data_IF_834092900451
#
_entry.id   IF_834092900451
#
_cell.length_a   1.000
_cell.length_b   1.000
_cell.length_c   1.000
_cell.angle_alpha   90.00
_cell.angle_beta   90.00
_cell.angle_gamma   90.00
#
_symmetry.space_group_name_H-M   'P 1'
#
loop_
_entity.id
_entity.type
_entity.pdbx_description
1 polymer ?
#
# COMPACT_ATOMS: atom_id res chain seq x y z
N UNK A 1 21.26 28.68 10.84
CA UNK A 1 19.74 28.34 10.88
C UNK A 1 19.11 28.32 9.33
N UNK A 2 19.79 28.58 8.49
CA UNK A 2 18.70 28.57 7.52
C UNK A 2 19.65 27.91 6.31
N UNK A 3 20.41 28.09 6.04
CA UNK A 3 21.10 27.17 5.35
C UNK A 3 21.36 25.22 5.28
N UNK A 4 20.74 25.25 6.95
CA UNK A 4 20.46 24.03 7.35
C UNK A 4 19.18 23.30 7.22
N UNK A 5 18.45 24.28 6.59
CA UNK A 5 16.46 24.03 6.58
C UNK A 5 16.72 23.77 5.36
N UNK A 6 17.44 24.21 3.81
CA UNK A 6 17.06 23.94 3.07
C UNK A 6 17.56 22.68 2.37
N UNK A 7 19.09 22.28 2.57
CA UNK A 7 19.46 21.60 3.16
C UNK A 7 18.35 19.61 3.40
N UNK A 8 17.60 20.58 4.84
CA UNK A 8 16.59 19.36 4.99
C UNK A 8 15.69 18.59 4.05
N UNK A 9 14.84 19.88 3.10
CA UNK A 9 13.95 20.14 2.06
C UNK A 9 14.76 18.61 1.25
N UNK A 10 15.94 18.74 0.53
CA UNK A 10 16.32 18.52 0.22
C UNK A 10 16.63 16.88 0.14
N UNK A 11 17.35 16.87 1.31
CA UNK A 11 17.29 15.37 1.86
C UNK A 11 15.86 14.70 2.09
N UNK A 12 14.80 15.20 2.45
CA UNK A 12 13.35 14.62 2.30
C UNK A 12 12.81 14.56 1.32
N UNK A 13 13.04 15.17 0.11
CA UNK A 13 12.98 14.80 -1.39
C UNK A 13 13.76 13.18 -1.69
N UNK A 14 14.99 13.34 -1.21
CA UNK A 14 15.62 11.89 -1.52
C UNK A 14 15.36 11.04 -1.30
N UNK A 15 15.19 11.02 0.32
CA UNK A 15 13.99 9.97 1.15
C UNK A 15 12.65 9.71 0.71
N UNK A 16 12.22 10.76 -0.12
CA UNK A 16 10.69 10.39 -0.69
C UNK A 16 10.90 9.55 -1.61
N UNK A 17 12.00 10.24 -3.05
CA UNK A 17 12.30 8.84 -3.63
C UNK A 17 12.43 7.46 -3.54
N UNK A 18 13.07 7.05 -2.63
CA UNK A 18 13.33 5.94 -1.52
C UNK A 18 12.19 5.16 -1.34
N UNK A 19 11.10 6.21 -0.45
CA UNK A 19 10.40 5.42 0.04
C UNK A 19 9.10 5.31 -1.44
N UNK A 20 9.27 5.84 -2.34
CA UNK A 20 8.47 5.54 -3.44
C UNK A 20 8.92 4.37 -3.90
N UNK A 21 9.86 4.25 -3.90
CA UNK A 21 10.22 2.82 -4.80
C UNK A 21 9.96 1.32 -3.63
N UNK A 22 10.02 1.72 -2.37
CA UNK A 22 9.66 0.71 -1.47
C UNK A 22 8.31 0.61 -1.50
N UNK A 23 7.06 2.06 -1.57
CA UNK A 23 5.93 1.90 -1.78
C UNK A 23 5.13 0.74 -3.20
N UNK A 24 6.10 1.19 -3.86
CA UNK A 24 5.59 0.70 -5.61
C UNK A 24 6.16 -1.22 -5.20
N UNK A 25 7.34 -1.02 -4.81
CA UNK A 25 7.70 -2.70 -4.60
C UNK A 25 6.68 -3.61 -3.66
N UNK A 26 6.45 -2.86 -2.63
CA UNK A 26 5.54 -3.51 -1.55
C UNK A 26 3.94 -3.65 -2.42
N UNK A 27 3.05 -2.45 -3.41
CA UNK A 27 2.12 -2.89 -3.83
C UNK A 27 2.24 -4.01 -5.09
N UNK A 28 3.64 -3.52 -5.86
CA UNK A 28 3.89 -5.41 -6.89
C UNK A 28 3.78 -6.52 -5.43
N UNK A 29 4.41 -6.54 -4.60
CA UNK A 29 4.33 -8.01 -3.93
C UNK A 29 2.79 -8.33 -3.54
N UNK A 30 2.18 -7.15 -3.22
CA UNK A 30 0.98 -7.36 -2.84
C UNK A 30 -0.08 -8.19 -3.77
N UNK A 31 0.01 -7.28 -5.32
CA UNK A 31 -0.32 -7.82 -6.30
C UNK A 31 -0.06 -9.33 -6.48
N UNK A 32 1.33 -9.45 -6.70
CA UNK A 32 2.01 -10.57 -7.21
C UNK A 32 1.15 -12.16 -5.75
N UNK A 33 0.98 -11.53 -4.63
CA UNK A 33 0.72 -12.46 -3.65
C UNK A 33 -0.34 -12.88 -3.81
N UNK A 34 -1.58 -12.20 -4.16
CA UNK A 34 -2.69 -12.14 -4.35
C UNK A 34 -3.52 -13.04 -5.73
N UNK A 35 -2.24 -13.11 -6.23
CA UNK A 35 -2.40 -13.63 -8.03
C UNK A 35 -1.96 -14.87 -7.79
N UNK A 36 -0.94 -15.35 -6.97
CA UNK A 36 -0.42 -16.32 -6.43
C UNK A 36 -1.56 -17.28 -5.26
N UNK A 37 -1.83 -16.58 -4.78
CA UNK A 37 -3.52 -17.22 -4.15
C UNK A 37 -4.35 -17.83 -4.84
N UNK A 38 -4.94 -16.90 -5.46
CA UNK A 38 -6.06 -16.85 -6.71
C UNK A 38 -5.98 -18.61 -7.24
N UNK A 39 -4.62 -18.49 -8.27
CA UNK A 39 -4.10 -19.72 -8.65
C UNK A 39 -3.87 -20.95 -7.75
N UNK A 40 -3.03 -20.41 -6.44
CA UNK A 40 -3.00 -21.59 -5.75
C UNK A 40 -4.85 -22.34 -5.22
N UNK A 41 -5.53 -21.21 -4.76
CA UNK A 41 -6.84 -21.85 -4.94
C UNK A 41 -7.54 -22.19 -6.20
N UNK A 42 -7.52 -22.02 -7.29
CA UNK A 42 -7.85 -22.57 -8.17
C UNK A 42 -7.23 -23.70 -8.53
N UNK A 43 -5.92 -23.77 -8.75
CA UNK A 43 -5.64 -25.80 -8.42
C UNK A 43 -6.36 -26.47 -7.12
N UNK A 44 -5.93 -25.73 -6.19
CA UNK A 44 -7.05 -26.72 -5.21
C UNK A 44 -8.15 -26.93 -5.34
N UNK A 45 -9.19 -26.21 -6.05
CA UNK A 45 -10.33 -25.94 -6.25
C UNK A 45 -10.75 -27.30 -7.22
N UNK A 46 -9.72 -27.26 -8.75
CA UNK A 46 -9.27 -28.19 -9.32
C UNK A 46 -9.31 -30.02 -9.18
N UNK A 47 -8.31 -29.73 -8.02
CA UNK A 47 -7.83 -30.67 -7.34
C UNK A 47 -8.94 -31.48 -6.28
N UNK A 48 -10.09 -30.99 -5.98
CA UNK A 48 -10.79 -31.11 -5.21
C UNK A 48 -11.95 -32.46 -5.84
N UNK A 49 -12.56 -32.59 -7.16
CA UNK A 49 -13.17 -33.32 -7.51
C UNK A 49 -12.72 -34.83 -7.58
N UNK A 50 -11.14 -35.02 -7.58
CA UNK A 50 -10.03 -35.99 -7.82
C UNK A 50 -10.01 -36.59 -6.14
N UNK A 51 -10.19 -35.89 -4.86
CA UNK A 51 -10.60 -36.39 -3.84
C UNK A 51 -11.68 -37.32 -3.63
N UNK A 52 -12.63 -37.29 -4.71
CA UNK A 52 -14.00 -38.03 -4.26
C UNK A 52 -14.18 -39.25 -5.45
N UNK A 53 -13.98 -40.21 -4.51
CA UNK A 53 -14.08 -41.63 -5.47
C UNK A 53 -15.99 -41.79 -5.76
N UNK A 54 -16.53 -42.19 -6.41
CA UNK A 54 -18.06 -42.52 -6.07
C UNK A 54 -18.77 -43.68 -5.22
N UNK A 55 -17.76 -44.48 -5.08
CA UNK A 55 -17.84 -45.32 -3.91
C UNK A 55 -17.30 -45.18 -2.82
N UNK A 56 -16.86 -44.08 -2.31
CA UNK A 56 -16.35 -43.64 -1.37
C UNK A 56 -17.52 -42.45 -0.88
N UNK A 57 -18.20 -41.84 -1.82
CA UNK A 57 -19.45 -40.70 -1.84
C UNK A 57 -20.98 -41.58 -1.42
N UNK A 58 -20.81 -42.99 -2.09
CA UNK A 58 -21.72 -43.41 -1.36
C UNK A 58 -21.49 -44.31 -0.09
N UNK A 59 -20.34 -44.25 0.18
CA UNK A 59 -20.58 -45.10 1.64
C UNK A 59 -20.72 -44.11 2.66
N UNK A 60 -19.98 -42.76 2.12
CA UNK A 60 -20.55 -41.62 3.11
C UNK A 60 -21.95 -41.93 3.30
N UNK A 61 -22.49 -41.67 2.47
CA UNK A 61 -23.91 -41.27 2.72
C UNK A 61 -24.95 -42.23 3.07
N UNK A 62 -24.42 -43.71 3.32
CA UNK A 62 -24.79 -44.72 3.94
C UNK A 62 -24.76 -44.71 5.35
N UNK A 63 -23.23 -44.01 5.74
CA UNK A 63 -23.23 -43.75 6.95
C UNK A 63 -24.14 -42.62 7.62
N UNK A 64 -24.09 -41.40 6.95
CA UNK A 64 -25.04 -40.26 7.10
C UNK A 64 -26.20 -40.29 7.61
N UNK A 65 -26.84 -41.39 6.32
CA UNK A 65 -28.27 -41.75 6.85
C UNK A 65 -28.86 -42.94 8.01
N UNK A 66 -27.01 -42.93 8.69
CA UNK A 66 -27.83 -44.19 10.06
C UNK A 66 -27.31 -43.25 11.34
N UNK A 67 -26.99 -41.90 10.71
CA UNK A 67 -26.90 -41.05 11.56
C UNK A 67 -28.77 -40.47 11.86
N UNK A 68 -29.30 -40.24 13.08
CA UNK A 68 -30.21 -39.72 13.59
C UNK A 68 -30.92 -38.58 14.04
N UNK A 69 -29.84 -38.20 13.74
CA UNK A 69 -29.98 -36.42 14.68
C UNK A 69 -28.64 -36.07 14.21
N UNK A 70 -28.47 -34.71 13.37
CA UNK A 70 -27.05 -33.97 13.19
C UNK A 70 -26.62 -33.55 14.29
N UNK A 71 -25.63 -33.98 15.26
CA UNK A 71 -25.07 -33.29 16.47
C UNK A 71 -24.92 -31.94 16.14
N UNK A 72 -25.20 -31.12 17.80
CA UNK A 72 -24.59 -29.80 17.52
C UNK A 72 -23.86 -29.19 17.68
N UNK A 73 -22.73 -29.78 17.74
CA UNK A 73 -21.48 -29.85 17.52
C UNK A 73 -20.44 -31.00 17.59
N UNK A 74 -20.38 -31.37 16.14
CA UNK A 74 -19.39 -32.60 15.91
C UNK A 74 -18.02 -31.86 16.00
N UNK A 75 -17.05 -32.94 16.28
CA UNK A 75 -16.09 -33.15 15.96
C UNK A 75 -16.29 -33.85 14.92
N UNK A 76 -15.80 -32.88 14.26
CA UNK A 76 -15.74 -33.46 12.26
C UNK A 76 -16.37 -34.22 11.57
N UNK A 77 -17.26 -34.53 10.68
CA UNK A 77 -17.90 -35.83 10.54
C UNK A 77 -16.61 -36.37 9.47
N UNK A 78 -16.26 -37.63 9.45
CA UNK A 78 -15.28 -38.62 8.99
C UNK A 78 -14.93 -37.71 7.48
N UNK A 79 -16.04 -37.78 7.05
CA UNK A 79 -15.79 -37.16 5.35
C UNK A 79 -14.86 -35.75 4.95
N UNK A 80 -15.21 -35.02 5.91
CA UNK A 80 -14.86 -33.78 6.33
C UNK A 80 -13.17 -33.76 6.30
N UNK A 81 -13.24 -34.39 7.72
CA UNK A 81 -11.51 -34.97 7.41
C UNK A 81 -10.83 -35.71 6.74
N UNK A 82 -11.33 -36.38 6.41
CA UNK A 82 -11.24 -36.67 4.87
C UNK A 82 -10.90 -35.71 3.61
N UNK A 83 -11.61 -34.83 3.48
CA UNK A 83 -11.68 -34.11 2.55
C UNK A 83 -10.42 -33.21 2.83
N UNK A 84 -10.36 -32.60 4.20
CA UNK A 84 -8.83 -31.82 4.73
C UNK A 84 -7.73 -32.49 4.69
N UNK A 85 -7.88 -33.81 4.47
CA UNK A 85 -6.60 -34.86 4.87
C UNK A 85 -6.10 -34.64 3.23
N UNK A 86 -7.20 -34.82 2.14
CA UNK A 86 -6.86 -34.87 0.68
C UNK A 86 -5.95 -33.87 0.18
N UNK A 87 -6.76 -32.93 0.91
CA UNK A 87 -5.97 -31.56 0.66
C UNK A 87 -4.63 -31.38 0.98
N UNK A 88 -4.48 -31.72 2.08
CA UNK A 88 -2.88 -31.47 2.94
C UNK A 88 -2.29 -33.15 2.21
N UNK A 89 -2.70 -34.00 1.42
CA UNK A 89 -1.31 -35.44 0.34
C UNK A 89 -0.62 -34.92 0.12
N UNK A 90 -0.05 -35.53 -0.82
CA UNK A 90 1.16 -35.28 -1.36
C UNK A 90 1.35 -35.27 -2.83
N UNK A 91 -0.05 -35.50 -3.14
CA UNK A 91 -0.56 -35.14 -4.46
C UNK A 91 -1.34 -33.69 -4.63
N UNK A 92 -1.57 -33.26 -3.34
CA UNK A 92 -2.13 -31.68 -3.67
C UNK A 92 -1.24 -30.66 -4.32
N UNK A 93 -1.74 -29.47 -5.01
CA UNK A 93 -0.79 -29.35 -5.22
C UNK A 93 -0.13 -27.90 -4.25
N UNK A 94 1.53 -28.02 -4.60
CA UNK A 94 2.24 -27.55 -3.32
C UNK A 94 2.03 -26.37 -2.79
N UNK A 95 1.25 -25.30 -3.78
CA UNK A 95 0.77 -23.99 -3.68
C UNK A 95 -0.09 -23.89 -2.39
N UNK A 96 -0.97 -24.79 -1.86
CA UNK A 96 -2.42 -24.91 -1.07
C UNK A 96 -2.23 -24.62 -0.01
N UNK A 97 -0.96 -25.14 0.33
CA UNK A 97 -0.56 -24.86 2.13
C UNK A 97 -0.13 -24.00 2.45
N UNK A 98 0.69 -23.34 1.81
CA UNK A 98 1.21 -22.11 1.37
C UNK A 98 0.78 -20.14 1.46
N UNK A 99 0.23 -20.56 0.12
CA UNK A 99 -1.00 -19.38 -0.35
C UNK A 99 -2.13 -18.83 0.57
N UNK A 100 -2.01 -19.38 1.75
CA UNK A 100 -3.51 -19.48 2.36
C UNK A 100 -4.85 -20.20 1.90
N UNK A 101 -4.86 -20.33 0.50
CA UNK A 101 -5.87 -20.56 -0.10
C UNK A 101 -6.54 -22.42 0.50
N UNK A 102 -5.53 -23.01 1.24
CA UNK A 102 -5.89 -23.93 2.28
C UNK A 102 -6.83 -23.20 3.21
N UNK A 103 -6.50 -22.72 3.82
CA UNK A 103 -7.51 -22.27 5.28
C UNK A 103 -9.14 -21.63 4.24
N UNK A 104 -9.01 -20.90 3.23
CA UNK A 104 -10.20 -20.58 2.84
C UNK A 104 -11.51 -21.66 2.05
N UNK A 105 -10.16 -23.04 1.59
CA UNK A 105 -11.17 -24.08 1.04
C UNK A 105 -11.45 -24.67 2.73
N UNK A 106 -10.95 -24.61 3.96
CA UNK A 106 -11.11 -25.51 5.13
C UNK A 106 -12.23 -24.72 5.97
N UNK A 107 -12.33 -23.71 5.89
CA UNK A 107 -13.54 -22.37 6.25
C UNK A 107 -15.04 -22.76 5.56
N UNK A 108 -14.53 -22.97 4.34
CA UNK A 108 -15.32 -23.66 3.25
C UNK A 108 -16.31 -24.64 3.35
N UNK A 109 -15.28 -25.37 3.52
CA UNK A 109 -15.74 -27.27 3.90
C UNK A 109 -16.43 -27.36 5.21
N UNK A 110 -15.73 -26.73 6.38
CA UNK A 110 -16.54 -26.30 7.38
C UNK A 110 -18.21 -25.14 7.72
N UNK A 111 -18.12 -24.56 7.03
CA UNK A 111 -19.06 -24.20 7.08
C UNK A 111 -20.67 -24.83 6.26
N UNK A 112 -20.45 -25.97 5.00
CA UNK A 112 -21.01 -26.44 4.99
C UNK A 112 -21.30 -27.91 5.35
N UNK A 113 -20.22 -28.08 6.35
CA UNK A 113 -19.88 -29.43 7.20
C UNK A 113 -21.65 -30.05 8.10
N UNK A 114 -22.44 -29.43 7.53
CA UNK A 114 -23.98 -29.43 7.96
C UNK A 114 -25.12 -30.25 7.02
N UNK A 115 -24.24 -29.71 5.70
CA UNK A 115 -25.35 -30.88 4.44
C UNK A 115 -25.16 -31.89 4.13
N UNK A 116 -25.48 -33.06 3.74
CA UNK A 116 -25.18 -34.22 3.50
C UNK A 116 -24.34 -34.49 2.24
N UNK A 117 -23.03 -35.59 2.19
CA UNK A 117 -21.72 -35.68 1.46
C UNK A 117 -22.17 -35.19 -0.25
N UNK A 118 -23.22 -35.60 -0.92
CA UNK A 118 -23.50 -35.52 -1.92
C UNK A 118 -24.10 -33.90 -2.52
N UNK A 119 -24.90 -33.04 -1.40
CA UNK A 119 -24.59 -31.74 -1.79
C UNK A 119 -23.44 -30.92 -1.11
N UNK A 120 -22.75 -31.19 -0.39
CA UNK A 120 -21.67 -30.44 -0.15
C UNK A 120 -20.94 -30.53 -1.16
N UNK A 121 -20.47 -31.96 -1.66
CA UNK A 121 -19.55 -32.04 -3.06
C UNK A 121 -20.27 -31.44 -4.33
N UNK A 122 -21.47 -31.17 -4.56
CA UNK A 122 -22.19 -30.56 -5.35
C UNK A 122 -22.33 -28.91 -5.47
N UNK A 123 -22.07 -28.18 -3.81
CA UNK A 123 -21.69 -27.16 -3.59
C UNK A 123 -20.23 -26.82 -3.82
N UNK A 124 -19.52 -27.71 -3.56
CA UNK A 124 -17.53 -27.35 -3.73
C UNK A 124 -17.37 -27.47 -5.57
N UNK A 125 -18.40 -28.51 -5.88
CA UNK A 125 -18.04 -28.21 -7.33
C UNK A 125 -18.76 -26.84 -8.00
N UNK A 126 -19.82 -26.65 -7.93
CA UNK A 126 -20.44 -25.18 -8.01
C UNK A 126 -19.84 -24.27 -7.71
N UNK A 127 -19.33 -23.83 -6.71
CA UNK A 127 -17.88 -23.26 -6.08
C UNK A 127 -16.66 -23.26 -7.22
N UNK A 128 -16.28 -24.28 -7.15
CA UNK A 128 -15.01 -24.38 -8.10
C UNK A 128 -15.02 -23.91 -9.51
N UNK A 129 -16.41 -24.51 -10.19
CA UNK A 129 -16.65 -23.78 -11.31
C UNK A 129 -17.18 -22.39 -11.96
N UNK A 130 -18.00 -21.30 -10.32
CA UNK A 130 -17.72 -20.19 -10.26
C UNK A 130 -16.48 -19.83 -10.00
N UNK A 131 -15.67 -20.17 -9.56
CA UNK A 131 -14.11 -19.64 -9.67
C UNK A 131 -13.34 -19.58 -10.49
N UNK A 132 -13.29 -21.01 -11.03
CA UNK A 132 -12.65 -21.15 -12.85
C UNK A 132 -13.34 -20.34 -13.72
N UNK A 133 -14.66 -19.86 -13.61
CA UNK A 133 -15.32 -18.91 -14.80
C UNK A 133 -15.16 -16.96 -14.28
N UNK A 134 -14.24 -17.08 -13.03
CA UNK A 134 -14.07 -15.76 -12.91
C UNK A 134 -12.51 -15.26 -14.01
N UNK A 135 -12.44 -14.09 -14.24
CA UNK A 135 -11.36 -13.49 -14.87
C UNK A 135 -9.96 -14.01 -14.16
N UNK A 136 -8.89 -14.47 -13.92
CA UNK A 136 -7.91 -14.59 -13.02
C UNK A 136 -6.80 -14.28 -13.96
N UNK A 137 -6.46 -12.61 -13.12
CA UNK A 137 -4.86 -11.89 -13.57
C UNK A 137 -4.06 -12.77 -12.63
N UNK A 138 -3.22 -13.19 -13.59
CA UNK A 138 -2.30 -14.14 -13.34
C UNK A 138 -0.96 -13.40 -13.73
N UNK A 139 -0.15 -13.23 -12.81
CA UNK A 139 0.90 -12.59 -13.07
C UNK A 139 2.28 -13.82 -12.55
N UNK A 140 2.86 -13.90 -13.96
CA UNK A 140 3.54 -15.18 -13.92
C UNK A 140 5.18 -14.88 -12.91
N UNK A 141 5.07 -14.25 -11.42
CA UNK A 141 6.20 -14.65 -10.87
C UNK A 141 6.06 -15.38 -9.50
N UNK A 142 7.23 -16.11 -9.45
CA UNK A 142 7.13 -16.61 -8.31
C UNK A 142 8.19 -16.33 -7.11
N UNK A 143 6.41 -16.10 -6.19
CA UNK A 143 7.35 -15.58 -4.74
C UNK A 143 7.38 -16.57 -3.73
N UNK A 144 8.55 -16.55 -3.10
CA UNK A 144 9.21 -17.32 -2.16
C UNK A 144 8.05 -17.22 -1.12
N UNK A 145 8.17 -18.75 -0.46
CA UNK A 145 7.10 -18.99 -0.21
C UNK A 145 7.51 -18.28 1.47
N UNK A 146 8.51 -18.82 1.47
CA UNK A 146 9.48 -18.42 3.32
C UNK A 146 10.69 -17.18 3.00
N UNK A 147 10.25 -16.39 3.90
CA UNK A 147 11.59 -15.31 3.58
C UNK A 147 12.75 -16.04 4.80
N UNK A 148 13.68 -15.93 4.55
CA UNK A 148 14.47 -16.45 5.31
C UNK A 148 15.98 -15.24 5.75
N UNK A 149 15.18 -14.82 6.60
CA UNK A 149 16.11 -13.86 7.19
C UNK A 149 17.03 -13.43 8.18
N UNK A 150 18.54 -13.97 8.04
CA UNK A 150 19.57 -14.13 8.74
C UNK A 150 19.89 -12.68 9.66
N UNK A 151 19.30 -12.40 11.01
CA UNK A 151 19.98 -11.51 11.68
C UNK A 151 20.58 -11.82 12.77
N UNK A 152 22.47 -11.74 12.93
CA UNK A 152 23.22 -12.09 13.83
C UNK A 152 23.66 -13.26 13.96
N UNK A 153 23.56 -14.13 13.22
CA UNK A 153 23.81 -15.58 12.90
C UNK A 153 22.54 -16.43 13.61
N UNK A 154 21.01 -15.97 13.75
CA UNK A 154 19.64 -16.46 13.58
C UNK A 154 19.17 -16.47 12.58
N UNK A 155 18.58 -17.84 12.00
CA UNK A 155 17.89 -17.97 10.92
C UNK A 155 16.72 -17.76 11.15
N UNK A 156 15.57 -16.71 11.06
CA UNK A 156 14.20 -16.60 11.01
C UNK A 156 13.83 -16.79 9.69
N UNK A 157 13.07 -17.75 9.87
CA UNK A 157 12.30 -18.06 8.40
C UNK A 157 10.23 -17.65 8.85
N UNK A 158 10.54 -16.62 8.35
CA UNK A 158 9.00 -16.37 8.12
C UNK A 158 8.15 -16.39 7.02
N UNK A 159 6.83 -16.26 7.28
CA UNK A 159 5.74 -16.43 5.90
C UNK A 159 6.28 -15.13 5.08
N UNK A 160 6.81 -15.40 3.86
CA UNK A 160 6.14 -14.04 3.33
C UNK A 160 5.55 -12.80 2.90
N UNK A 161 4.25 -13.42 3.48
CA UNK A 161 2.77 -12.51 3.81
C UNK A 161 3.31 -12.29 4.73
N UNK A 162 3.81 -12.74 6.07
CA UNK A 162 3.55 -11.92 7.48
C UNK A 162 4.64 -11.03 6.86
N UNK A 163 5.91 -11.47 7.08
CA UNK A 163 6.67 -10.46 6.74
C UNK A 163 6.29 -9.04 5.82
N UNK A 164 5.57 -9.02 4.65
CA UNK A 164 5.09 -8.31 3.85
C UNK A 164 3.96 -7.39 5.13
N UNK A 165 2.91 -8.18 5.58
CA UNK A 165 2.46 -7.31 6.61
C UNK A 165 2.74 -6.40 7.25
N UNK A 166 4.02 -7.03 8.59
CA UNK A 166 4.83 -6.54 8.77
C UNK A 166 5.30 -5.08 8.50
N UNK A 167 6.04 -5.27 7.04
CA UNK A 167 6.62 -4.41 5.97
C UNK A 167 5.46 -3.28 5.96
N UNK A 168 4.22 -3.20 5.74
CA UNK A 168 3.01 -2.42 4.85
C UNK A 168 2.89 -1.81 6.47
N UNK A 169 2.38 -2.54 7.80
CA UNK A 169 2.30 -1.97 8.93
C UNK A 169 3.25 -1.03 9.61
N UNK A 170 4.46 -1.20 9.20
CA UNK A 170 5.80 -0.06 9.85
C UNK A 170 5.67 0.87 8.99
N UNK A 171 5.51 0.84 7.66
CA UNK A 171 5.74 1.57 6.81
C UNK A 171 4.77 3.33 7.34
N UNK A 172 3.49 3.32 7.98
CA UNK A 172 2.92 3.84 7.58
C UNK A 172 3.40 5.07 8.60
N UNK A 173 3.26 4.12 10.16
CA UNK A 173 4.27 5.47 11.13
C UNK A 173 5.45 6.50 10.00
N UNK A 174 6.17 5.73 9.78
CA UNK A 174 7.36 6.06 8.86
C UNK A 174 7.19 7.42 7.49
N UNK A 175 6.12 7.14 7.03
CA UNK A 175 5.62 7.57 6.06
C UNK A 175 4.83 8.96 6.24
N UNK A 176 4.22 8.75 7.70
CA UNK A 176 3.76 9.47 8.42
C UNK A 176 4.67 11.11 8.49
N UNK A 177 5.40 10.24 9.84
CA UNK A 177 6.84 11.21 9.64
C UNK A 177 7.55 11.96 9.03
N UNK A 178 7.33 11.14 7.96
CA UNK A 178 7.76 12.05 6.44
C UNK A 178 7.15 12.76 5.79
N UNK A 179 5.46 12.65 5.42
CA UNK A 179 4.74 13.65 5.32
C UNK A 179 5.09 14.79 6.01
N UNK A 180 4.38 14.53 7.16
CA UNK A 180 4.28 15.70 8.35
C UNK A 180 5.88 16.62 8.50
N UNK A 181 6.94 15.74 8.42
CA UNK A 181 8.34 16.40 8.35
C UNK A 181 8.51 17.04 7.35
N UNK A 182 8.17 16.81 5.92
CA UNK A 182 8.30 17.26 4.74
C UNK A 182 7.11 19.01 4.78
N UNK A 183 5.75 18.49 5.47
CA UNK A 183 4.86 20.13 5.24
C UNK A 183 5.49 21.02 6.74
N UNK A 184 5.36 20.39 7.47
CA UNK A 184 6.21 21.04 8.96
C UNK A 184 7.88 22.40 8.68
N UNK A 185 8.91 21.18 7.85
CA UNK A 185 10.33 22.09 6.82
C UNK A 185 9.46 23.35 6.25
N UNK A 186 8.88 22.95 5.21
CA UNK A 186 8.03 23.87 4.16
C UNK A 186 7.35 25.01 4.65
N UNK A 187 6.46 24.70 5.78
CA UNK A 187 5.83 26.22 6.24
C UNK A 187 6.74 26.96 7.01
N UNK A 188 8.08 25.95 7.19
CA UNK A 188 8.93 27.25 8.49
C UNK A 188 9.74 27.82 7.52
N UNK A 189 9.69 27.22 6.55
CA UNK A 189 10.68 27.70 5.42
C UNK A 189 10.20 29.05 5.03
N UNK A 190 8.75 28.86 4.50
CA UNK A 190 7.58 30.36 3.58
C UNK A 190 7.61 31.09 4.91
N UNK A 191 7.15 30.72 6.11
CA UNK A 191 7.44 31.98 7.55
C UNK A 191 8.35 32.77 7.15
N UNK A 192 10.03 31.85 7.49
CA UNK A 192 10.91 32.73 7.26
C UNK A 192 11.56 33.43 6.35
N UNK A 193 10.68 32.96 4.96
CA UNK A 193 11.01 33.84 3.81
C UNK A 193 10.09 34.99 3.80
N UNK A 194 8.94 35.31 4.42
CA UNK A 194 8.27 36.14 4.69
C UNK A 194 8.91 37.83 5.43
N UNK A 195 9.35 36.99 6.70
CA UNK A 195 9.46 37.73 7.65
C UNK A 195 11.42 38.08 7.23
N UNK A 196 11.77 37.75 6.58
CA UNK A 196 13.28 38.33 6.31
C UNK A 196 13.47 39.39 5.31
N UNK A 197 14.29 40.72 5.66
CA UNK A 197 14.26 41.54 4.48
C UNK A 197 15.55 40.85 3.76
N UNK A 198 16.01 39.92 4.06
CA UNK A 198 17.33 39.56 2.91
C UNK A 198 17.50 38.19 2.83
N UNK A 199 16.58 37.73 2.25
CA UNK A 199 16.43 36.25 2.05
C UNK A 199 17.08 35.48 0.89
N UNK A 200 17.96 36.53 -0.08
CA UNK A 200 19.05 35.94 -0.57
C UNK A 200 20.08 35.60 0.17
N UNK A 201 20.83 36.43 0.59
CA UNK A 201 22.07 35.98 1.10
C UNK A 201 22.20 34.31 1.93
N UNK A 202 21.31 34.44 3.16
CA UNK A 202 21.62 33.18 3.78
C UNK A 202 21.22 32.01 2.88
N UNK A 203 20.72 32.06 1.59
CA UNK A 203 20.16 30.69 1.01
C UNK A 203 20.16 30.55 -0.38
N UNK A 204 21.67 30.15 -0.50
CA UNK A 204 22.75 29.87 -2.19
C UNK A 204 21.80 28.64 -2.92
N UNK A 205 21.12 27.95 -1.82
CA UNK A 205 20.58 26.27 -1.88
C UNK A 205 18.84 26.38 -1.91
N UNK A 206 18.73 27.81 -1.62
CA UNK A 206 17.15 28.04 -2.17
C UNK A 206 17.19 28.06 -3.68
N UNK A 207 17.52 26.87 -4.29
CA UNK A 207 18.14 26.53 -6.11
C UNK A 207 16.24 26.52 -6.73
N UNK A 208 15.59 26.63 -5.88
CA UNK A 208 13.79 26.46 -6.43
C UNK A 208 12.58 26.93 -5.85
N UNK A 209 12.89 28.44 -5.31
CA UNK A 209 11.60 28.78 -4.62
C UNK A 209 11.04 30.19 -5.23
N UNK A 210 12.44 31.03 -5.83
CA UNK A 210 12.32 31.84 -6.88
C UNK A 210 13.37 32.06 -7.37
N UNK A 211 13.50 32.14 -9.19
CA UNK A 211 14.70 32.68 -9.63
C UNK A 211 15.29 33.53 -8.80
N UNK A 212 17.20 32.97 -8.71
CA UNK A 212 17.73 33.45 -8.04
C UNK A 212 17.66 35.00 -8.79
N UNK A 213 17.72 36.15 -8.37
CA UNK A 213 17.58 36.98 -8.61
C UNK A 213 18.78 37.57 -7.41
N UNK A 214 20.09 37.04 -7.98
CA UNK A 214 21.52 37.55 -8.13
C UNK A 214 20.65 39.09 -7.97
N UNK A 215 21.27 40.16 -7.09
CA UNK A 215 21.01 41.72 -7.44
C UNK A 215 19.45 42.33 -7.13
N UNK A 216 19.47 42.71 -6.13
CA UNK A 216 18.49 43.43 -6.42
C UNK A 216 18.87 44.59 -7.26
N UNK A 217 17.86 45.09 -8.43
CA UNK A 217 17.39 46.98 -8.01
C UNK A 217 16.13 46.66 -9.31
N UNK A 218 15.41 47.58 -8.89
CA UNK A 218 14.63 48.90 -9.54
C UNK A 218 13.81 48.04 -10.72
N UNK A 219 12.40 48.30 -10.39
CA UNK A 219 11.51 48.03 -11.52
C UNK A 219 12.16 48.37 -12.93
N UNK A 220 12.10 47.35 -13.29
CA UNK A 220 12.41 46.58 -14.92
C UNK A 220 11.14 45.94 -15.20
N UNK A 221 10.47 46.27 -15.98
CA UNK A 221 8.92 45.42 -17.00
C UNK A 221 9.87 44.93 -17.49
N UNK A 222 9.75 43.42 -17.17
CA UNK A 222 9.53 41.78 -17.73
C UNK A 222 8.84 40.69 -17.98
N UNK A 223 7.68 40.88 -18.42
CA UNK A 223 7.04 39.66 -18.33
C UNK A 223 7.60 37.99 -18.45
N UNK A 224 8.63 37.84 -18.70
CA UNK A 224 9.42 36.91 -19.08
C UNK A 224 10.27 36.68 -17.82
N UNK A 225 10.71 37.14 -16.76
CA UNK A 225 11.37 36.91 -15.93
C UNK A 225 10.40 36.43 -14.63
N UNK A 226 8.86 36.82 -14.76
CA UNK A 226 7.81 36.35 -13.94
C UNK A 226 7.45 35.07 -14.69
N UNK A 227 7.30 34.86 -15.59
CA UNK A 227 6.94 33.35 -16.27
C UNK A 227 8.07 32.37 -16.35
N UNK A 228 9.30 32.76 -16.18
CA UNK A 228 10.69 32.20 -15.47
C UNK A 228 10.40 31.41 -14.28
N UNK A 229 9.78 32.20 -13.13
CA UNK A 229 9.48 32.27 -11.77
C UNK A 229 8.22 31.20 -11.53
N UNK A 230 7.38 30.86 -12.17
CA UNK A 230 6.52 30.83 -12.48
C UNK A 230 6.35 29.30 -12.89
N UNK A 231 7.06 28.57 -13.78
CA UNK A 231 7.32 27.58 -15.04
C UNK A 231 8.40 27.13 -13.63
N UNK A 232 9.49 27.44 -12.72
CA UNK A 232 9.95 26.17 -11.56
C UNK A 232 9.25 26.26 -10.49
N UNK A 233 8.17 27.58 -10.36
CA UNK A 233 7.38 26.94 -8.90
C UNK A 233 6.71 25.47 -9.66
N UNK A 234 5.84 25.94 -10.78
CA UNK A 234 5.46 24.35 -11.64
C UNK A 234 5.48 23.27 -11.57
N UNK A 235 7.00 23.42 -11.88
CA UNK A 235 7.81 22.14 -12.15
C UNK A 235 7.86 21.29 -10.36
N UNK A 236 8.60 22.07 -10.08
CA UNK A 236 8.98 21.48 -8.70
C UNK A 236 7.37 21.08 -8.04
N UNK A 237 6.25 22.16 -8.11
CA UNK A 237 5.05 21.67 -7.45
C UNK A 237 4.31 19.90 -8.00
N UNK A 238 4.55 19.87 -9.60
CA UNK A 238 4.57 18.78 -10.39
C UNK A 238 5.27 17.65 -9.63
N UNK A 239 6.58 17.87 -9.21
CA UNK A 239 7.76 17.13 -8.39
C UNK A 239 7.03 16.26 -7.58
N UNK A 240 6.66 17.75 -6.97
CA UNK A 240 6.20 17.14 -4.91
C UNK A 240 5.18 16.08 -5.37
N UNK A 241 4.23 16.99 -6.58
CA UNK A 241 2.75 16.06 -6.75
C UNK A 241 3.12 14.72 -7.16
N UNK A 242 3.49 14.59 -8.37
CA UNK A 242 3.88 12.89 -8.96
C UNK A 242 4.64 12.10 -7.73
N UNK A 243 5.52 12.92 -6.69
CA UNK A 243 5.91 11.93 -5.67
C UNK A 243 5.12 11.92 -4.03
N UNK A 244 4.23 12.61 -3.92
CA UNK A 244 3.33 12.45 -2.98
C UNK A 244 2.53 11.14 -3.36
N UNK A 245 1.99 11.14 -4.77
CA UNK A 245 0.96 10.48 -5.24
C UNK A 245 1.40 9.38 -5.61
N UNK A 246 2.81 8.96 -5.95
CA UNK A 246 3.41 7.75 -5.78
C UNK A 246 4.11 7.08 -4.64
N UNK A 247 3.97 7.77 -3.32
CA UNK A 247 4.23 7.24 -2.04
C UNK A 247 3.21 6.86 -1.52
N UNK A 248 2.10 7.86 -1.11
CA UNK A 248 1.43 7.77 -0.14
C UNK A 248 0.34 7.03 -0.87
N UNK A 249 0.06 7.29 -2.49
CA UNK A 249 -0.85 6.63 -2.56
C UNK A 249 -1.15 5.49 -3.47
N UNK A 250 0.25 4.57 -3.93
CA UNK A 250 0.41 3.53 -3.60
C UNK A 250 0.81 2.68 -2.23
N UNK A 251 0.92 3.70 -1.15
CA UNK A 251 0.89 2.71 -0.02
C UNK A 251 -0.77 2.82 0.70
N UNK A 252 -1.37 3.38 0.55
CA UNK A 252 -2.53 3.41 0.80
C UNK A 252 -3.52 2.42 0.10
N UNK A 253 -3.02 2.31 -1.32
CA UNK A 253 -3.94 1.30 -2.36
C UNK A 253 -3.30 0.00 -1.85
N UNK A 254 -2.25 -0.27 -1.41
CA UNK A 254 -1.43 -1.75 -1.08
C UNK A 254 -2.78 -1.72 0.27
N UNK A 255 -3.05 -0.59 0.97
CA UNK A 255 -3.86 -1.25 2.33
C UNK A 255 -5.02 -1.90 1.89
N UNK A 256 -5.86 -1.10 0.79
CA UNK A 256 -6.76 -1.24 0.60
C UNK A 256 -6.98 -2.66 -0.22
N UNK A 257 -6.47 -2.60 -0.94
CA UNK A 257 -6.06 -4.44 -1.45
C UNK A 257 -6.00 -5.36 -0.81
N UNK A 258 -5.19 -5.42 0.06
CA UNK A 258 -5.06 -5.80 1.93
C UNK A 258 -6.76 -6.09 2.22
N UNK A 259 -7.09 -5.20 2.62
CA UNK A 259 -8.31 -5.13 2.86
C UNK A 259 -9.43 -6.09 2.74
N UNK A 260 -9.61 -5.89 1.22
CA UNK A 260 -10.21 -6.49 0.10
C UNK A 260 -10.42 -8.00 0.30
N UNK A 261 -8.94 -8.52 0.47
CA UNK A 261 -8.59 -9.83 0.09
C UNK A 261 -8.40 -10.77 1.35
N UNK A 262 -8.06 -10.13 2.63
CA UNK A 262 -8.26 -10.61 3.94
C UNK A 262 -9.29 -10.22 4.90
N UNK A 263 -9.93 -11.61 5.28
CA UNK A 263 -11.01 -11.13 6.49
C UNK A 263 -10.54 -10.47 7.93
N UNK A 264 -9.26 -10.05 7.82
CA UNK A 264 -8.72 -9.20 8.95
C UNK A 264 -9.28 -8.16 9.51
N UNK A 265 -10.49 -7.75 10.17
CA UNK A 265 -10.79 -6.30 10.67
C UNK A 265 -9.69 -5.28 11.24
N UNK A 266 -8.50 -5.55 10.80
CA UNK A 266 -7.13 -4.58 10.98
C UNK A 266 -6.83 -3.73 9.82
N UNK A 267 -7.05 -4.54 9.00
CA UNK A 267 -6.98 -3.68 7.58
C UNK A 267 -7.80 -2.77 7.08
N UNK A 268 -9.01 -3.17 7.00
CA UNK A 268 -10.05 -1.86 6.99
C UNK A 268 -9.68 -0.60 7.47
N UNK A 269 -9.79 -0.75 8.68
CA UNK A 269 -10.00 0.58 10.04
C UNK A 269 -8.14 1.14 9.75
N UNK A 270 -6.93 0.18 9.74
CA UNK A 270 -6.10 1.00 9.32
C UNK A 270 -6.11 1.60 7.91
N UNK A 271 -6.51 1.34 7.05
CA UNK A 271 -6.32 1.42 5.81
C UNK A 271 -7.17 3.01 5.60
N UNK A 272 -8.25 3.60 6.83
CA UNK A 272 -9.39 4.30 6.53
C UNK A 272 -7.81 5.47 7.36
N UNK A 273 -7.96 4.87 8.43
CA UNK A 273 -7.16 5.51 9.23
C UNK A 273 -5.76 6.16 8.36
N UNK A 274 -5.07 5.77 7.70
CA UNK A 274 -4.13 5.93 7.28
C UNK A 274 -3.85 6.29 5.87
N UNK A 275 -4.93 6.58 5.38
CA UNK A 275 -6.03 7.72 4.42
C UNK A 275 -6.31 8.84 4.79
N UNK A 276 -6.65 8.70 6.32
CA UNK A 276 -7.06 10.50 6.28
C UNK A 276 -5.55 10.57 7.17
N UNK A 277 -4.80 10.22 7.87
CA UNK A 277 -3.76 10.99 8.67
C UNK A 277 -2.15 11.07 7.24
N UNK A 278 -2.28 10.40 6.18
CA UNK A 278 -1.57 10.51 5.46
C UNK A 278 -2.29 11.14 4.01
N UNK A 279 -2.88 11.13 3.80
CA UNK A 279 -4.16 12.24 2.34
C UNK A 279 -4.07 13.15 3.01
N UNK A 280 -4.43 13.91 4.19
CA UNK A 280 -4.72 15.21 4.47
C UNK A 280 -3.24 15.85 4.92
N UNK A 281 -1.79 16.15 5.29
CA UNK A 281 -1.05 16.16 5.14
C UNK A 281 -0.28 16.20 3.41
N UNK A 282 -0.48 15.16 3.14
CA UNK A 282 -0.14 15.27 1.64
C UNK A 282 -0.63 15.99 0.46
N UNK A 283 -1.84 16.36 0.84
CA UNK A 283 -2.97 17.31 0.32
C UNK A 283 -2.11 18.91 0.82
N UNK A 284 -1.91 18.71 1.63
CA UNK A 284 -1.24 20.29 2.51
C UNK A 284 0.12 20.82 1.60
N UNK A 285 0.88 19.55 1.74
CA UNK A 285 2.27 19.91 1.16
C UNK A 285 2.30 20.51 -0.58
N UNK A 286 1.03 19.71 -1.08
CA UNK A 286 1.06 19.96 -2.44
C UNK A 286 -0.12 21.42 -2.59
N UNK A 287 -0.95 22.00 -1.91
CA UNK A 287 -1.88 23.06 -1.54
C UNK A 287 -0.25 23.99 -1.57
N UNK A 288 0.20 24.03 -0.24
CA UNK A 288 1.52 25.07 -0.45
C UNK A 288 2.22 25.26 -1.58
N UNK A 289 2.67 24.18 -2.13
CA UNK A 289 3.76 24.50 -3.64
C UNK A 289 2.58 25.44 -4.46
N UNK A 290 1.49 24.96 -4.53
CA UNK A 290 0.51 25.43 -5.37
C UNK A 290 0.20 27.00 -4.99
N UNK A 291 -0.47 27.11 -4.02
CA UNK A 291 -1.82 28.51 -3.96
C UNK A 291 -0.57 29.47 -3.12
N UNK A 292 0.35 29.10 -2.28
CA UNK A 292 1.76 30.43 -1.39
C UNK A 292 2.57 30.85 -2.19
N UNK A 293 3.19 30.58 -3.69
CA UNK A 293 3.93 30.79 -4.54
C UNK A 293 3.26 32.52 -5.31
N UNK A 294 1.76 32.54 -5.59
CA UNK A 294 1.28 33.33 -6.08
C UNK A 294 0.88 34.72 -4.82
N UNK A 295 0.77 34.19 -3.91
CA UNK A 295 0.53 35.17 -3.23
C UNK A 295 1.63 36.20 -2.36
N UNK A 296 2.80 35.14 -2.29
CA UNK A 296 4.38 35.76 -1.88
C UNK A 296 4.86 36.64 -3.31
N UNK A 297 4.41 36.36 -4.66
CA UNK A 297 4.74 37.12 -5.53
C UNK A 297 4.10 38.39 -5.46
N UNK A 298 2.84 38.38 -5.18
CA UNK A 298 1.92 39.68 -4.89
C UNK A 298 2.22 40.80 -3.95
N UNK A 299 2.51 40.02 -2.50
CA UNK A 299 3.12 41.19 -1.28
C UNK A 299 4.53 41.18 -1.52
N UNK A 300 6.11 41.14 -2.12
CA UNK A 300 6.56 41.45 -2.57
C UNK A 300 6.83 42.90 -3.29
N UNK A 301 5.43 42.87 -4.19
CA UNK A 301 5.22 43.91 -5.13
C UNK A 301 4.56 44.96 -4.08
N UNK A 302 3.94 45.09 -3.27
CA UNK A 302 3.31 45.77 -2.26
C UNK A 302 4.24 46.27 -1.15
N UNK A 303 5.44 45.60 -0.11
CA UNK A 303 6.09 45.66 0.68
C UNK A 303 7.15 47.07 0.15
N UNK A 304 7.57 47.22 -0.81
CA UNK A 304 8.41 48.19 -1.61
C UNK A 304 7.65 49.00 -2.39
N UNK A 305 6.70 49.88 -1.75
CA UNK A 305 6.53 51.62 -1.12
C UNK A 305 7.63 52.23 -1.46
N UNK A 306 7.66 53.70 -2.00
CA UNK A 306 8.74 54.64 -1.73
C UNK A 306 9.13 55.32 -0.96
N UNK A 307 9.51 54.22 -0.01
CA UNK A 307 10.20 54.66 1.01
C UNK A 307 11.31 54.90 0.69
N UNK A 308 12.07 56.29 1.18
CA UNK A 308 13.07 56.42 1.56
C UNK A 308 13.23 56.30 2.97
N UNK A 309 14.71 55.45 3.09
CA UNK A 309 15.40 54.92 4.18
C UNK A 309 16.52 55.94 4.44
N UNK A 310 16.47 56.25 5.58
CA UNK A 310 17.70 57.35 6.04
C UNK A 310 18.82 56.48 6.31
N UNK A 311 19.90 56.90 5.51
CA UNK A 311 21.41 56.10 5.83
C UNK A 311 21.93 56.16 7.16
#
# INVERSE_FOLDING_TARGET
MLYTLGKRLERMLFFGTLFSAICTAILFFTLSVDSARTKALQEGLAYLPSCFDKKLIDNMEVEFKKMSKPPKSFEKFFYTKYLKDCLLSTNAPQGLVYSGAYKQIESRIDELNTEPPKTLIDNLKAWSESILTQPTRFYDFEIPSKLALEISGNKITSSFTAALALLKLFMGPILFFWVTGLFCTRNNELHLARSSPHYAAPFPHILNTFPLVSDTPRKKKGSTLRSFSYTHAAIRGIVIFTLMICTVGTYVATLFISAFNDPDPIFPIGALMAAFFLIFPAIGCIVQEFAKPAIDIVFFDRSHGPGSYPG
#
